data_IF_331332135934
#
_entry.id   IF_331332135934
#
_cell.length_a   1.000
_cell.length_b   1.000
_cell.length_c   1.000
_cell.angle_alpha   90.00
_cell.angle_beta   90.00
_cell.angle_gamma   90.00
#
_symmetry.space_group_name_H-M   'P 1'
#
loop_
_entity.id
_entity.type
_entity.pdbx_description
1 polymer ?
#
# COMPACT_ATOMS: atom_id res chain seq x y z
N UNK A 1 14.12 -7.96 5.16
CA UNK A 1 12.98 -7.50 5.20
C UNK A 1 13.00 -5.79 5.32
N UNK A 2 13.24 -5.06 3.91
CA UNK A 2 13.83 -3.54 3.96
C UNK A 2 12.44 -2.76 4.19
N UNK A 3 12.90 -1.86 5.09
CA UNK A 3 11.93 -1.11 5.66
C UNK A 3 11.62 0.17 4.45
N UNK A 4 11.81 -0.13 3.49
CA UNK A 4 11.95 0.63 1.80
C UNK A 4 10.49 1.03 1.84
N UNK A 5 10.27 2.38 2.13
CA UNK A 5 8.43 2.57 1.63
C UNK A 5 8.27 2.16 0.37
N UNK A 6 7.13 1.91 0.21
CA UNK A 6 7.12 1.24 -1.34
C UNK A 6 6.91 2.65 -2.77
N UNK A 7 7.18 2.08 -3.65
CA UNK A 7 7.80 3.02 -4.93
C UNK A 7 6.23 3.75 -5.62
N UNK A 8 6.49 4.63 -6.12
CA UNK A 8 5.05 4.96 -6.92
C UNK A 8 5.04 3.63 -8.30
N UNK A 9 4.07 3.33 -8.75
CA UNK A 9 3.90 2.59 -9.77
C UNK A 9 4.60 1.01 -9.54
N UNK A 10 4.75 0.81 -8.20
CA UNK A 10 4.98 -0.39 -7.72
C UNK A 10 3.48 -1.41 -7.81
N UNK A 11 3.52 -2.61 -7.53
CA UNK A 11 2.85 -3.28 -7.17
C UNK A 11 3.38 -4.02 -5.75
N UNK A 12 2.12 -4.16 -4.76
CA UNK A 12 2.80 -4.86 -3.47
C UNK A 12 1.83 -5.59 -2.95
N UNK A 13 1.68 -6.68 -1.97
CA UNK A 13 0.74 -7.46 -1.83
C UNK A 13 1.16 -7.57 -0.13
N UNK A 14 0.32 -6.84 0.85
CA UNK A 14 0.00 -7.17 2.11
C UNK A 14 0.33 -8.24 2.82
N UNK A 15 0.81 -8.47 3.29
CA UNK A 15 1.09 -9.93 4.72
C UNK A 15 0.63 -9.26 6.33
N UNK A 16 0.57 -8.19 6.18
CA UNK A 16 0.07 -7.42 7.06
C UNK A 16 -0.56 -5.61 7.20
N UNK A 17 -1.59 -5.29 7.16
CA UNK A 17 -2.01 -4.43 6.84
C UNK A 17 -2.38 -3.46 8.76
N UNK A 18 -1.48 -2.50 8.54
CA UNK A 18 -1.97 -1.35 9.85
C UNK A 18 -3.51 -0.96 10.34
N UNK A 19 -3.30 -0.81 11.15
CA UNK A 19 -4.83 -0.86 12.10
C UNK A 19 -5.10 1.15 11.76
N UNK A 20 -6.87 0.70 11.03
CA UNK A 20 -6.68 2.16 9.97
C UNK A 20 -6.94 2.19 8.51
N UNK A 21 -5.50 1.00 8.28
CA UNK A 21 -6.29 0.67 6.71
C UNK A 21 -6.88 0.00 6.31
N UNK A 22 -7.22 0.47 4.78
CA UNK A 22 -8.46 -0.22 4.32
C UNK A 22 -7.99 -0.81 3.25
N UNK A 23 -6.67 -1.53 3.05
CA UNK A 23 -6.17 -2.53 2.32
C UNK A 23 -6.37 -4.05 3.36
N UNK A 24 -6.19 -4.89 2.43
CA UNK A 24 -6.39 -6.31 3.13
C UNK A 24 -5.33 -6.79 2.64
N UNK A 25 -4.69 -8.06 3.47
CA UNK A 25 -3.76 -9.05 3.27
C UNK A 25 -4.18 -9.69 2.42
N UNK A 26 -2.90 -10.19 1.75
CA UNK A 26 -2.90 -11.48 0.55
C UNK A 26 -3.47 -11.07 -0.92
N UNK A 27 -3.79 -9.52 -1.17
CA UNK A 27 -4.56 -8.71 -2.27
C UNK A 27 -3.68 -7.88 -2.56
N UNK A 28 -3.38 -7.99 -3.65
CA UNK A 28 -2.22 -7.00 -4.51
C UNK A 28 -2.72 -5.52 -4.69
N UNK A 29 -2.46 -4.59 -4.69
CA UNK A 29 -2.35 -3.38 -4.58
C UNK A 29 -1.39 -2.69 -5.67
N UNK A 30 -1.52 -1.64 -6.40
CA UNK A 30 -0.80 -0.96 -7.33
C UNK A 30 -0.60 0.61 -6.66
N UNK A 31 0.61 1.04 -6.22
CA UNK A 31 1.19 2.04 -5.50
C UNK A 31 0.90 3.37 -6.01
N UNK A 32 0.48 3.80 -5.59
CA UNK A 32 -0.06 5.39 -6.37
C UNK A 32 0.74 6.79 -5.36
N UNK A 33 2.03 7.25 -5.63
CA UNK A 33 2.20 8.51 -4.39
C UNK A 33 1.83 9.77 -5.08
N UNK A 34 0.19 9.79 -4.91
CA UNK A 34 -0.75 10.75 -5.18
C UNK A 34 -1.89 11.48 -4.31
N UNK A 35 -1.16 12.34 -3.33
CA UNK A 35 -1.63 13.65 -3.17
C UNK A 35 -0.56 14.67 -2.56
N UNK A 36 -0.92 16.02 -2.35
CA UNK A 36 -0.34 16.98 -1.88
C UNK A 36 -0.58 17.05 -0.23
N UNK A 37 -0.87 16.06 0.38
CA UNK A 37 -1.06 15.88 1.97
C UNK A 37 0.17 14.75 2.03
N UNK A 38 0.91 13.99 1.22
CA UNK A 38 1.79 12.75 1.86
C UNK A 38 1.13 11.21 1.64
N UNK A 39 -0.31 11.03 1.39
CA UNK A 39 -0.88 9.91 1.72
C UNK A 39 -0.08 9.09 0.45
N UNK A 40 -0.39 7.41 0.85
CA UNK A 40 -0.29 6.61 0.00
C UNK A 40 -1.73 6.06 -0.67
N UNK A 41 -1.65 6.04 -1.86
CA UNK A 41 -2.86 5.65 -2.69
C UNK A 41 -2.27 3.78 -2.92
N UNK A 42 -3.54 3.35 -2.38
CA UNK A 42 -3.16 1.71 -2.81
C UNK A 42 -4.45 1.41 -4.00
N UNK A 43 -4.40 1.16 -5.01
CA UNK A 43 -5.19 0.40 -6.37
C UNK A 43 -5.54 -0.87 -6.13
N UNK A 44 -6.11 -1.04 -5.53
CA UNK A 44 -6.69 -2.75 -6.22
C UNK A 44 -6.31 -3.17 -7.17
N UNK A 45 -5.82 -4.16 -7.68
CA UNK A 45 -5.81 -4.57 -9.09
C UNK A 45 -6.72 -5.62 -9.69
N UNK A 46 -7.16 -5.97 -9.17
CA UNK A 46 -8.48 -6.67 -9.51
C UNK A 46 -9.61 -6.24 -9.25
N UNK A 47 -9.89 -5.43 -8.45
CA UNK A 47 -10.77 -4.18 -8.24
C UNK A 47 -11.26 -3.14 -8.65
N UNK A 48 -9.73 -2.78 -9.25
CA UNK A 48 -10.46 -0.96 -9.43
C UNK A 48 -10.19 0.23 -8.08
N UNK A 49 -10.63 -0.58 -7.08
CA UNK A 49 -10.72 0.13 -6.14
C UNK A 49 -9.69 0.98 -5.29
N UNK A 50 -9.53 2.05 -5.00
CA UNK A 50 -8.44 2.36 -3.83
C UNK A 50 -8.50 2.86 -2.81
N UNK A 51 -7.87 2.78 -1.97
CA UNK A 51 -7.65 3.34 -0.60
C UNK A 51 -6.49 3.99 -0.66
N UNK A 52 -6.35 4.72 0.94
CA UNK A 52 -5.20 6.05 1.07
C UNK A 52 -5.14 5.93 2.10
N UNK A 53 -3.68 5.34 2.53
CA UNK A 53 -3.31 5.20 3.87
C UNK A 53 -2.23 6.24 3.89
N UNK A 54 -1.80 6.52 5.11
CA UNK A 54 -0.98 7.79 5.58
C UNK A 54 0.69 7.35 5.71
N UNK A 55 1.28 7.93 6.05
CA UNK A 55 2.69 7.26 5.97
C UNK A 55 2.77 6.58 7.16
N UNK A 56 2.74 6.81 8.28
CA UNK A 56 2.68 6.28 9.16
C UNK A 56 2.26 4.88 9.36
N UNK A 57 0.85 4.46 8.70
CA UNK A 57 0.17 3.33 8.64
C UNK A 57 1.03 2.47 7.88
N UNK A 58 1.89 2.76 6.59
CA UNK A 58 2.56 2.15 5.87
C UNK A 58 3.95 1.79 6.43
N UNK A 59 4.81 2.91 6.78
CA UNK A 59 5.75 2.24 7.91
C UNK A 59 5.50 1.09 8.70
N UNK A 60 4.11 1.04 9.28
CA UNK A 60 4.04 -0.03 10.30
C UNK A 60 3.48 -1.38 9.43
N UNK A 61 3.10 -1.41 8.39
CA UNK A 61 2.50 -2.66 7.42
C UNK A 61 3.48 -2.99 7.28
N UNK A 62 3.29 -4.83 6.90
CA UNK A 62 4.22 -5.49 6.49
C UNK A 62 3.76 -6.13 5.09
N UNK A 63 4.50 -5.77 3.86
CA UNK A 63 4.37 -6.41 2.64
C UNK A 63 5.63 -6.88 2.08
N UNK A 64 5.34 -7.05 0.50
CA UNK A 64 6.48 -7.56 -0.35
C UNK A 64 5.88 -7.28 -1.62
N UNK A 65 7.06 -6.87 -3.12
CA UNK A 65 6.53 -6.93 -3.85
C UNK A 65 5.95 -7.83 -4.92
N UNK A 66 4.87 -7.41 -5.31
CA UNK A 66 4.09 -8.62 -5.93
C UNK A 66 5.11 -8.60 -7.52
N UNK A 67 5.40 -9.96 -8.08
CA UNK A 67 5.86 -10.70 -9.17
C UNK A 67 5.15 -10.38 -10.34
#
# INVERSE_FOLDING_TARGET
MTTSTPKHGQTVVFSKVPAGSYCSTGVAYRVDRKDNKGAFRFENVERGSATYDQPWAVKSAQWEIAA
#
